data_IF_949176882517
#
_entry.id   IF_949176882517
#
_cell.length_a   1.000
_cell.length_b   1.000
_cell.length_c   1.000
_cell.angle_alpha   90.00
_cell.angle_beta   90.00
_cell.angle_gamma   90.00
#
_symmetry.space_group_name_H-M   'P 1'
#
loop_
_entity.id
_entity.type
_entity.pdbx_description
1 polymer ?
#
# COMPACT_ATOMS: atom_id res chain seq x y z
N UNK A 1 24.41 7.49 -7.31
CA UNK A 1 23.35 7.55 -6.38
C UNK A 1 22.11 8.36 -6.90
N UNK A 2 20.75 7.07 -7.27
CA UNK A 2 19.27 7.97 -7.41
C UNK A 2 18.46 7.16 -6.23
N UNK A 3 17.63 7.70 -5.90
CA UNK A 3 16.07 7.30 -5.59
C UNK A 3 15.24 6.67 -6.12
N UNK A 4 15.03 5.43 -5.98
CA UNK A 4 13.65 4.76 -7.00
C UNK A 4 12.35 4.92 -6.00
N UNK A 5 11.39 4.78 -6.83
CA UNK A 5 9.86 5.18 -6.35
C UNK A 5 9.20 4.31 -6.89
N UNK A 6 7.94 4.19 -6.13
CA UNK A 6 6.76 3.44 -6.84
C UNK A 6 5.64 3.48 -5.69
N UNK A 7 4.33 3.21 -6.44
CA UNK A 7 3.48 3.02 -5.47
C UNK A 7 2.57 1.78 -6.03
N UNK A 8 2.02 1.39 -4.65
CA UNK A 8 0.87 -0.04 -5.35
C UNK A 8 -0.54 0.80 -4.79
N UNK A 9 -1.78 0.36 -5.33
CA UNK A 9 -2.99 0.45 -4.57
C UNK A 9 -3.28 -1.02 -4.36
N UNK A 10 -4.07 -0.31 -2.92
CA UNK A 10 -4.14 -1.31 -2.27
C UNK A 10 -6.21 -1.75 -2.28
N UNK A 11 -6.27 -3.02 -2.57
CA UNK A 11 -8.09 -2.87 -2.56
C UNK A 11 -8.38 -3.67 -1.70
N UNK A 12 -8.92 -3.37 -0.65
CA UNK A 12 -9.96 -4.23 0.66
C UNK A 12 -10.63 -5.08 0.24
N UNK A 13 -10.65 -5.64 0.68
CA UNK A 13 -12.40 -6.62 0.81
C UNK A 13 -12.97 -7.27 1.63
N UNK A 14 -14.09 -7.43 1.38
CA UNK A 14 -14.63 -7.64 3.21
C UNK A 14 -14.89 -8.95 3.37
N UNK A 15 -14.19 -9.24 4.32
CA UNK A 15 -14.17 -10.99 5.07
C UNK A 15 -14.87 -11.27 6.03
N UNK A 16 -14.98 -12.21 7.11
CA UNK A 16 -15.63 -12.39 7.83
C UNK A 16 -14.77 -11.56 9.49
N UNK A 17 -13.69 -11.30 9.22
CA UNK A 17 -12.47 -10.53 10.22
C UNK A 17 -12.84 -9.15 10.04
N UNK A 18 -12.99 -8.58 8.88
CA UNK A 18 -13.40 -6.93 8.42
C UNK A 18 -12.61 -6.78 7.02
N UNK A 19 -12.43 -5.75 7.20
CA UNK A 19 -11.66 -4.94 5.51
C UNK A 19 -10.51 -5.27 5.24
N UNK A 20 -9.90 -6.18 4.79
CA UNK A 20 -8.49 -7.32 4.33
C UNK A 20 -8.02 -6.99 2.96
N UNK A 21 -6.56 -6.94 3.00
CA UNK A 21 -6.04 -7.05 1.58
C UNK A 21 -4.87 -8.21 1.78
N UNK A 22 -4.66 -8.92 0.58
CA UNK A 22 -3.04 -9.53 1.08
C UNK A 22 -1.99 -8.63 0.60
N UNK A 23 -1.09 -8.83 1.52
CA UNK A 23 -0.29 -7.54 1.37
C UNK A 23 1.18 -8.51 1.20
N UNK A 24 1.42 -9.89 0.75
CA UNK A 24 1.99 -10.71 0.67
C UNK A 24 3.44 -10.35 -0.24
N UNK A 25 3.00 -9.58 -0.95
CA UNK A 25 4.50 -9.15 -2.42
C UNK A 25 5.30 -8.24 -1.37
N UNK A 26 5.01 -7.94 -0.14
CA UNK A 26 5.31 -6.29 0.46
C UNK A 26 7.31 -7.22 0.86
N UNK A 27 6.71 -8.98 1.07
CA UNK A 27 8.06 -9.67 1.68
C UNK A 27 9.16 -9.52 0.08
N UNK A 28 8.68 -9.84 -1.15
CA UNK A 28 9.17 -10.23 -2.14
C UNK A 28 10.15 -8.71 -2.87
N UNK A 29 9.08 -7.28 -2.45
CA UNK A 29 9.85 -6.06 -3.19
C UNK A 29 10.83 -5.92 -1.73
N UNK A 30 10.41 -6.14 -0.35
CA UNK A 30 11.59 -6.33 0.62
C UNK A 30 12.68 -6.85 0.20
N UNK A 31 12.76 -8.31 -0.65
CA UNK A 31 14.37 -8.65 -0.77
C UNK A 31 15.05 -7.84 -1.84
N UNK A 32 14.46 -7.39 -2.82
CA UNK A 32 14.50 -6.34 -3.66
C UNK A 32 15.07 -4.90 -3.33
N UNK A 33 14.61 -4.80 -1.55
CA UNK A 33 15.57 -3.58 -0.90
C UNK A 33 14.16 -2.24 -1.15
N UNK A 34 13.32 -2.80 -1.48
CA UNK A 34 12.22 -1.75 -1.30
C UNK A 34 11.44 -1.38 0.24
N UNK A 35 11.06 -0.25 0.68
CA UNK A 35 10.85 -0.18 1.91
C UNK A 35 9.97 0.72 1.49
N UNK A 36 8.46 0.46 2.48
CA UNK A 36 7.44 1.06 2.33
C UNK A 36 7.56 2.34 2.87
N UNK A 37 7.30 3.40 2.85
CA UNK A 37 7.56 4.86 3.39
C UNK A 37 6.29 5.68 3.94
N UNK A 38 5.26 4.99 2.77
CA UNK A 38 3.87 5.58 3.26
C UNK A 38 2.75 5.09 3.10
N UNK A 39 1.26 5.15 3.60
CA UNK A 39 0.36 4.89 3.05
C UNK A 39 -0.85 5.92 3.23
N UNK A 40 -1.21 6.32 2.34
CA UNK A 40 -2.72 6.70 2.03
C UNK A 40 -4.12 6.38 2.07
N UNK A 41 -4.94 6.11 2.69
CA UNK A 41 -5.94 5.54 2.87
C UNK A 41 -7.32 6.24 1.73
N UNK A 42 -7.79 5.61 0.71
CA UNK A 42 -8.72 6.07 0.08
C UNK A 42 -10.07 6.12 0.94
N UNK A 43 -10.76 7.02 1.45
CA UNK A 43 -12.08 6.88 2.26
C UNK A 43 -12.95 7.06 1.33
N UNK A 44 -13.41 6.62 0.16
CA UNK A 44 -14.66 6.84 -0.48
C UNK A 44 -16.17 6.46 -0.13
N UNK A 45 -16.72 7.77 0.32
CA UNK A 45 -18.61 7.85 0.41
C UNK A 45 -18.96 6.87 0.05
N UNK A 46 -20.28 5.90 0.40
CA UNK A 46 -21.36 5.41 -0.69
C UNK A 46 -22.27 6.28 -0.19
N UNK A 47 -23.43 6.20 -1.17
CA UNK A 47 -24.41 6.80 -1.60
C UNK A 47 -25.34 7.47 0.00
N UNK A 48 -25.17 6.45 1.21
CA UNK A 48 -25.48 6.69 2.49
C UNK A 48 -24.91 7.62 3.06
N UNK A 49 -23.62 8.19 2.61
CA UNK A 49 -22.64 8.82 3.71
C UNK A 49 -22.09 8.09 4.43
N UNK A 50 -21.75 6.70 4.80
CA UNK A 50 -20.68 6.13 5.30
C UNK A 50 -19.70 5.71 4.44
N UNK A 51 -18.35 5.75 4.76
CA UNK A 51 -16.96 5.70 4.45
C UNK A 51 -16.65 4.20 4.71
N UNK A 52 -16.53 3.35 3.62
CA UNK A 52 -16.39 2.10 3.29
C UNK A 52 -14.74 2.79 2.26
N UNK A 53 -13.65 3.27 3.35
CA UNK A 53 -12.66 2.89 2.77
C UNK A 53 -11.76 1.48 2.37
N UNK A 54 -12.30 1.27 0.88
CA UNK A 54 -11.66 -0.34 0.77
C UNK A 54 -10.56 0.04 -0.52
N UNK A 55 -9.95 1.49 -0.96
CA UNK A 55 -8.75 0.90 -1.17
C UNK A 55 -8.18 2.08 -0.68
N UNK A 56 -6.63 2.16 -0.78
CA UNK A 56 -5.26 2.36 -0.18
C UNK A 56 -4.47 2.87 -1.14
N UNK A 57 -3.28 3.48 -1.04
CA UNK A 57 -1.74 3.49 -1.87
C UNK A 57 -0.87 3.59 -0.66
N UNK A 58 0.08 2.28 -0.98
CA UNK A 58 1.42 2.15 -0.47
C UNK A 58 2.50 2.87 -1.09
N UNK A 59 2.85 3.65 -0.55
CA UNK A 59 4.12 4.71 -1.38
C UNK A 59 5.74 3.94 -0.73
N UNK A 60 6.07 3.72 -1.66
CA UNK A 60 7.59 2.65 -1.71
C UNK A 60 8.88 3.01 -2.01
N UNK A 61 9.77 3.54 -1.32
CA UNK A 61 11.11 4.39 -1.96
C UNK A 61 11.84 2.84 -1.45
N UNK A 62 13.48 2.89 -2.54
CA UNK A 62 14.45 2.20 -2.37
C UNK A 62 15.69 2.85 -2.37
N UNK A 63 16.69 3.03 -1.43
CA UNK A 63 17.70 3.84 -1.11
C UNK A 63 18.90 3.52 -2.32
N UNK A 64 19.90 3.93 -2.48
CA UNK A 64 20.52 3.98 -3.28
C UNK A 64 21.75 3.21 -2.60
N UNK A 65 21.90 1.93 -2.96
CA UNK A 65 23.15 1.64 -2.43
C UNK A 65 24.49 2.54 -2.49
N UNK A 66 24.87 1.96 -1.13
CA UNK A 66 26.50 3.06 -0.81
C UNK A 66 27.31 2.33 -1.89
N UNK A 67 28.17 2.88 -2.12
CA UNK A 67 29.40 2.19 -3.20
C UNK A 67 30.22 2.10 -1.88
#
# INVERSE_FOLDING_TARGET
MKWEYMDRMVIFKETPEGLTSDLSWLNEVGEEGWEVVGAVPLIAPNRDGIAYGTVGTLLLMKRPKKE
#
